data_IF_101040576134
#
_entry.id   IF_101040576134
#
_cell.length_a   1.000
_cell.length_b   1.000
_cell.length_c   1.000
_cell.angle_alpha   90.00
_cell.angle_beta   90.00
_cell.angle_gamma   90.00
#
_symmetry.space_group_name_H-M   'P 1'
#
loop_
_entity.id
_entity.type
_entity.pdbx_description
1 polymer ?
#
# COMPACT_ATOMS: atom_id res chain seq x y z
N UNK A 1 -21.86 -3.44 -7.41
CA UNK A 1 -21.82 -4.56 -6.26
C UNK A 1 -22.15 -5.88 -6.66
N UNK A 2 -23.80 -6.14 -7.08
CA UNK A 2 -24.03 -7.50 -6.98
C UNK A 2 -23.45 -8.11 -8.64
N UNK A 3 -23.55 -7.31 -9.30
CA UNK A 3 -22.69 -7.71 -10.88
C UNK A 3 -20.92 -7.64 -10.44
N UNK A 4 -20.37 -6.99 -9.62
CA UNK A 4 -19.11 -7.26 -9.16
C UNK A 4 -18.91 -8.49 -7.98
N UNK A 5 -19.65 -8.75 -6.99
CA UNK A 5 -19.94 -9.84 -6.37
C UNK A 5 -20.27 -10.62 -7.51
N UNK A 6 -21.43 -11.13 -8.55
CA UNK A 6 -21.86 -12.50 -9.08
C UNK A 6 -20.37 -12.79 -10.08
N UNK A 7 -19.22 -11.57 -10.68
CA UNK A 7 -18.11 -11.34 -11.30
C UNK A 7 -16.99 -12.21 -10.22
N UNK A 8 -16.88 -11.43 -9.19
CA UNK A 8 -16.01 -12.52 -8.57
C UNK A 8 -16.13 -14.05 -7.76
N UNK A 9 -17.07 -13.63 -7.34
CA UNK A 9 -17.38 -15.08 -6.89
C UNK A 9 -17.76 -16.58 -8.17
N UNK A 10 -18.27 -15.88 -9.41
CA UNK A 10 -18.18 -17.19 -10.10
C UNK A 10 -17.01 -17.20 -10.98
N UNK A 11 -15.96 -16.45 -11.10
CA UNK A 11 -14.71 -16.39 -11.86
C UNK A 11 -14.08 -16.52 -11.28
N UNK A 12 -13.73 -16.35 -9.87
CA UNK A 12 -12.51 -16.55 -8.92
C UNK A 12 -11.75 -17.47 -8.85
N UNK A 13 -11.89 -18.21 -9.63
CA UNK A 13 -11.32 -19.81 -9.54
C UNK A 13 -10.46 -20.06 -11.41
N UNK A 14 -11.13 -19.65 -12.32
CA UNK A 14 -11.17 -20.15 -13.91
C UNK A 14 -10.70 -18.94 -14.23
N UNK A 15 -10.74 -17.85 -13.54
CA UNK A 15 -10.47 -16.79 -14.77
C UNK A 15 -8.73 -16.32 -13.60
N UNK A 16 -8.39 -16.41 -12.71
CA UNK A 16 -7.29 -16.24 -11.82
C UNK A 16 -6.30 -17.09 -12.14
N UNK A 17 -6.73 -18.77 -12.46
CA UNK A 17 -5.64 -19.55 -13.51
C UNK A 17 -5.32 -19.02 -15.08
N UNK A 18 -6.02 -18.46 -15.56
CA UNK A 18 -6.29 -18.04 -17.14
C UNK A 18 -5.46 -16.64 -16.89
N UNK A 19 -5.92 -15.84 -15.89
CA UNK A 19 -4.86 -14.62 -15.65
C UNK A 19 -3.58 -14.85 -15.83
N UNK A 20 -3.37 -16.00 -14.48
CA UNK A 20 -1.84 -16.37 -14.41
C UNK A 20 -1.49 -16.77 -15.58
N UNK A 21 -2.49 -18.14 -16.48
CA UNK A 21 -1.67 -18.32 -17.56
C UNK A 21 -1.51 -17.07 -18.97
N UNK A 22 -2.37 -16.33 -18.81
CA UNK A 22 -2.32 -15.66 -20.41
C UNK A 22 -0.66 -14.73 -19.91
N UNK A 23 -0.85 -13.96 -18.22
CA UNK A 23 0.47 -13.56 -18.35
C UNK A 23 1.49 -14.24 -18.51
N UNK A 24 1.65 -15.50 -18.81
CA UNK A 24 2.42 -16.23 -18.80
C UNK A 24 2.70 -16.31 -20.29
N UNK A 25 2.03 -16.12 -20.94
CA UNK A 25 1.72 -16.49 -22.48
C UNK A 25 1.84 -15.62 -23.61
N UNK A 26 2.19 -14.44 -23.05
CA UNK A 26 2.85 -13.25 -23.73
C UNK A 26 4.80 -13.18 -23.87
N UNK A 27 5.02 -14.00 -23.58
CA UNK A 27 6.70 -14.57 -23.24
C UNK A 27 7.11 -14.90 -24.44
N UNK A 28 7.35 -13.44 -25.30
CA UNK A 28 7.89 -13.62 -26.71
C UNK A 28 8.61 -12.22 -26.34
N UNK A 29 9.67 -12.30 -25.89
CA UNK A 29 10.86 -11.25 -26.31
C UNK A 29 11.70 -10.54 -24.90
N UNK A 30 13.13 -11.31 -24.74
CA UNK A 30 14.25 -10.82 -23.57
C UNK A 30 13.77 -9.72 -22.88
N UNK A 31 13.53 -9.91 -21.44
CA UNK A 31 13.98 -9.41 -20.19
C UNK A 31 13.37 -9.90 -19.02
N UNK A 32 12.19 -10.76 -19.14
CA UNK A 32 10.96 -11.25 -17.88
C UNK A 32 11.22 -12.14 -17.42
N UNK A 33 12.32 -13.05 -17.89
CA UNK A 33 12.66 -14.86 -17.03
C UNK A 33 13.08 -14.66 -15.73
N UNK A 34 13.01 -13.71 -14.66
CA UNK A 34 12.74 -13.15 -13.50
C UNK A 34 11.15 -13.23 -12.65
N UNK A 35 10.50 -13.68 -13.17
CA UNK A 35 9.46 -13.64 -12.12
C UNK A 35 8.93 -14.70 -11.59
N UNK A 36 9.91 -14.61 -10.46
CA UNK A 36 9.29 -15.42 -9.25
C UNK A 36 8.51 -15.52 -8.04
N UNK A 37 8.36 -15.57 -7.15
CA UNK A 37 6.82 -15.19 -6.02
C UNK A 37 7.06 -13.84 -5.83
N UNK A 38 5.25 -13.00 -5.42
CA UNK A 38 5.16 -11.84 -5.09
C UNK A 38 6.37 -11.16 -4.67
N UNK A 39 6.70 -11.61 -3.62
CA UNK A 39 8.09 -11.45 -2.72
C UNK A 39 9.10 -10.89 -3.87
N UNK A 40 9.46 -11.27 -5.16
CA UNK A 40 10.32 -10.99 -5.52
C UNK A 40 9.94 -10.23 -6.48
N UNK A 41 8.76 -9.65 -6.84
CA UNK A 41 8.24 -8.59 -7.60
C UNK A 41 8.51 -7.60 -7.02
N UNK A 42 8.50 -7.41 -5.39
CA UNK A 42 8.55 -6.06 -4.63
C UNK A 42 9.74 -5.82 -3.80
N UNK A 43 10.69 -6.64 -3.85
CA UNK A 43 11.79 -6.72 -3.47
C UNK A 43 13.06 -7.53 -4.33
N UNK A 44 13.96 -6.88 -4.15
CA UNK A 44 14.85 -7.57 -4.75
C UNK A 44 16.00 -7.72 -3.57
N UNK A 45 16.68 -9.22 -3.59
CA UNK A 45 17.19 -9.65 -2.72
C UNK A 45 18.38 -9.81 -3.47
N UNK A 46 19.56 -9.24 -2.54
CA UNK A 46 21.03 -9.39 -2.86
C UNK A 46 21.80 -10.52 -2.24
N UNK A 47 22.42 -11.23 -1.98
CA UNK A 47 23.39 -11.99 -1.20
C UNK A 47 24.78 -11.57 -1.74
N UNK A 48 25.16 -11.29 -0.40
CA UNK A 48 26.63 -11.06 -0.57
C UNK A 48 27.79 -12.30 0.26
N UNK A 49 28.73 -12.87 -0.10
CA UNK A 49 29.15 -13.63 0.47
C UNK A 49 30.81 -13.21 0.42
N UNK A 50 31.60 -13.22 1.80
CA UNK A 50 32.32 -12.60 2.60
C UNK A 50 33.18 -14.04 2.74
N UNK A 51 34.39 -14.45 1.97
CA UNK A 51 35.28 -15.71 2.84
C UNK A 51 35.82 -14.75 3.86
N UNK A 52 36.06 -15.37 4.91
CA UNK A 52 36.83 -14.85 5.64
C UNK A 52 38.07 -15.59 6.20
N UNK A 53 39.02 -15.89 5.66
CA UNK A 53 40.45 -16.28 5.42
C UNK A 53 41.30 -16.01 6.72
N UNK A 54 41.74 -16.89 8.08
CA UNK A 54 42.37 -16.66 9.11
C UNK A 54 43.62 -17.70 8.68
N UNK A 55 44.49 -17.11 8.59
CA UNK A 55 45.96 -17.56 8.39
C UNK A 55 46.95 -17.65 9.33
N UNK A 56 47.65 -18.91 10.25
CA UNK A 56 48.07 -19.37 11.39
C UNK A 56 49.62 -19.63 10.94
N UNK A 57 50.41 -18.97 10.95
CA UNK A 57 52.15 -19.60 10.48
C UNK A 57 52.70 -20.18 11.98
N UNK A 58 52.88 -21.46 12.59
CA UNK A 58 53.58 -21.83 13.29
C UNK A 58 55.32 -22.18 13.04
N UNK A 59 56.26 -21.35 13.51
CA UNK A 59 57.66 -21.88 12.94
C UNK A 59 58.40 -22.27 13.94
N UNK A 60 58.33 -23.95 14.10
CA UNK A 60 58.98 -24.32 15.46
C UNK A 60 60.46 -24.73 14.71
N UNK A 61 61.59 -23.76 15.47
CA UNK A 61 62.75 -23.74 15.04
C UNK A 61 63.76 -24.44 16.52
N UNK A 62 63.88 -25.64 15.91
CA UNK A 62 64.23 -26.75 17.33
C UNK A 62 66.03 -27.07 17.07
N UNK A 63 67.00 -26.97 17.91
CA UNK A 63 68.33 -26.70 18.17
C UNK A 63 68.89 -28.17 18.60
N UNK A 64 69.21 -29.38 18.43
CA UNK A 64 68.68 -30.52 18.81
C UNK A 64 70.06 -30.69 19.54
N UNK A 65 71.30 -30.00 19.29
CA UNK A 65 72.38 -29.83 19.71
C UNK A 65 73.15 -28.62 19.84
N UNK A 66 72.35 -27.96 21.39
CA UNK A 66 73.40 -26.35 21.54
C UNK A 66 74.52 -26.58 21.98
N UNK A 67 75.62 -26.35 21.26
CA UNK A 67 77.19 -26.26 21.99
C UNK A 67 76.98 -26.38 23.09
N UNK A 68 77.67 -26.85 23.61
CA UNK A 68 77.58 -27.17 24.96
C UNK A 68 79.65 -27.24 25.27
N UNK A 69 80.02 -26.55 26.36
CA UNK A 69 81.34 -26.42 26.38
C UNK A 69 81.69 -27.87 26.67
N UNK A 70 82.30 -28.27 26.40
CA UNK A 70 83.02 -29.23 26.45
C UNK A 70 84.46 -29.25 25.99
N UNK A 71 85.99 -29.80 27.10
CA UNK A 71 87.08 -29.77 26.88
C UNK A 71 87.59 -30.27 25.81
N UNK A 72 87.47 -31.12 25.02
CA UNK A 72 87.48 -31.72 23.98
C UNK A 72 88.07 -31.66 22.46
N UNK A 73 87.60 -30.31 22.11
CA UNK A 73 87.56 -29.99 21.09
C UNK A 73 87.06 -29.97 19.95
N UNK A 74 86.07 -31.36 19.68
CA UNK A 74 85.56 -31.74 18.87
C UNK A 74 84.24 -31.00 18.13
N UNK A 75 84.09 -30.14 17.65
CA UNK A 75 82.68 -29.87 17.49
C UNK A 75 81.81 -30.61 16.04
N UNK A 76 80.71 -30.76 16.63
CA UNK A 76 79.81 -31.40 15.90
C UNK A 76 79.03 -30.58 14.82
N UNK A 77 78.83 -31.00 13.96
CA UNK A 77 77.77 -29.73 13.07
C UNK A 77 76.37 -29.84 13.53
N UNK A 78 75.83 -28.90 14.09
CA UNK A 78 74.52 -28.46 15.00
C UNK A 78 73.69 -29.27 13.56
N UNK A 79 72.36 -30.15 14.24
CA UNK A 79 71.45 -30.36 13.65
C UNK A 79 70.10 -29.56 13.87
N UNK A 80 69.87 -28.41 12.81
CA UNK A 80 68.94 -27.93 13.01
C UNK A 80 67.63 -28.35 12.24
N UNK A 81 66.19 -28.39 12.76
CA UNK A 81 65.09 -28.79 12.23
C UNK A 81 64.28 -27.23 12.22
N UNK A 82 63.91 -26.96 11.02
CA UNK A 82 63.03 -26.21 10.77
C UNK A 82 61.69 -26.66 10.35
N UNK A 83 60.59 -26.61 11.23
CA UNK A 83 59.14 -27.05 10.66
C UNK A 83 58.32 -26.23 10.52
N UNK A 84 57.81 -25.64 9.56
CA UNK A 84 56.69 -24.71 8.96
C UNK A 84 55.54 -25.42 9.22
N UNK A 85 54.92 -24.90 9.60
CA UNK A 85 53.04 -25.51 9.84
C UNK A 85 52.61 -24.29 9.66
N UNK A 86 51.80 -24.79 8.47
CA UNK A 86 50.99 -23.35 8.15
C UNK A 86 49.25 -23.91 8.12
N UNK A 87 48.73 -23.41 9.10
CA UNK A 87 46.78 -23.65 9.64
C UNK A 87 46.70 -22.60 8.82
N UNK A 88 45.07 -23.21 7.78
CA UNK A 88 43.96 -21.78 6.82
C UNK A 88 43.14 -22.97 7.85
N UNK A 89 42.32 -21.19 8.19
CA UNK A 89 40.62 -21.56 8.24
C UNK A 89 40.17 -20.81 7.41
N UNK A 90 38.88 -21.05 6.56
CA UNK A 90 38.29 -20.27 6.19
C UNK A 90 36.74 -20.26 6.58
N UNK A 91 36.01 -19.12 6.91
CA UNK A 91 34.74 -19.13 7.49
C UNK A 91 33.96 -18.38 6.05
N UNK A 92 32.90 -18.95 5.48
CA UNK A 92 32.08 -17.73 5.06
C UNK A 92 31.11 -17.44 5.48
N UNK A 93 31.04 -16.06 5.50
CA UNK A 93 29.78 -15.26 6.21
C UNK A 93 28.48 -14.33 5.27
N UNK A 94 27.57 -14.80 5.06
CA UNK A 94 26.92 -14.32 4.13
C UNK A 94 25.51 -13.10 4.51
N UNK A 95 26.04 -12.04 3.78
CA UNK A 95 25.17 -11.05 4.17
C UNK A 95 23.84 -10.99 3.04
N UNK A 96 23.11 -10.33 3.80
CA UNK A 96 21.23 -10.70 3.01
C UNK A 96 20.81 -9.04 2.78
N UNK A 97 20.94 -8.34 1.95
CA UNK A 97 20.73 -6.92 1.72
C UNK A 97 19.13 -7.15 0.68
N UNK A 98 18.17 -6.48 0.95
CA UNK A 98 16.53 -6.22 0.40
C UNK A 98 16.92 -5.08 0.21
N UNK A 99 15.73 -4.37 -0.91
CA UNK A 99 15.88 -3.28 -2.14
C UNK A 99 14.53 -3.63 -2.37
N UNK A 100 13.75 -2.14 -3.32
CA UNK A 100 12.49 -2.24 -3.56
C UNK A 100 12.75 -2.67 -5.15
N UNK A 101 12.05 -3.31 -5.60
CA UNK A 101 11.81 -4.09 -7.11
C UNK A 101 10.84 -3.27 -7.59
N UNK A 102 10.22 -2.25 -7.63
CA UNK A 102 9.14 -1.82 -8.45
C UNK A 102 9.15 0.06 -7.86
N UNK A 103 8.49 0.48 -9.08
CA UNK A 103 8.66 2.22 -9.33
C UNK A 103 6.84 2.21 -8.80
N UNK A 104 6.25 1.53 -9.00
CA UNK A 104 5.15 2.32 -8.09
C UNK A 104 4.22 1.40 -7.57
N UNK A 105 3.47 1.10 -6.85
CA UNK A 105 2.63 -0.33 -6.06
C UNK A 105 1.59 0.67 -5.79
N UNK A 106 0.21 0.15 -5.93
CA UNK A 106 -0.53 0.94 -5.29
C UNK A 106 -2.00 -0.24 -5.26
N UNK A 107 -2.84 0.16 -4.21
CA UNK A 107 -3.90 -1.23 -3.99
C UNK A 107 -5.27 -0.67 -4.86
N UNK A 108 -5.13 0.80 -4.73
CA UNK A 108 -6.57 0.94 -5.06
C UNK A 108 -6.46 2.64 -5.24
N UNK A 109 -6.97 2.67 -6.78
CA UNK A 109 -7.00 3.93 -7.01
C UNK A 109 -8.43 5.19 -7.56
N UNK A 110 -8.85 6.04 -7.55
CA UNK A 110 -10.11 6.53 -7.97
C UNK A 110 -9.89 8.01 -8.41
N UNK A 111 -10.92 8.29 -9.32
CA UNK A 111 -10.99 9.54 -10.13
C UNK A 111 -12.37 9.69 -10.36
N UNK A 112 -12.80 11.11 -10.15
CA UNK A 112 -13.51 11.39 -10.82
C UNK A 112 -13.76 12.15 -12.09
N UNK A 113 -14.32 12.43 -13.30
CA UNK A 113 -14.33 12.40 -14.56
C UNK A 113 -15.23 13.61 -14.72
N UNK A 114 -14.71 14.51 -15.81
CA UNK A 114 -15.02 15.49 -16.50
C UNK A 114 -15.00 15.63 -17.85
N UNK A 115 -16.25 15.80 -18.42
CA UNK A 115 -15.81 16.01 -20.27
C UNK A 115 -15.75 14.62 -20.66
N UNK A 116 -15.85 13.23 -19.58
CA UNK A 116 -16.07 12.10 -20.34
C UNK A 116 -17.16 11.37 -20.80
N UNK A 117 -18.28 12.31 -20.99
CA UNK A 117 -19.62 11.59 -21.38
C UNK A 117 -20.85 12.38 -21.08
N UNK A 118 -22.13 12.20 -21.27
CA UNK A 118 -23.21 12.68 -20.93
C UNK A 118 -23.47 13.45 -19.72
N UNK A 119 -23.72 14.84 -19.19
CA UNK A 119 -23.72 15.25 -17.76
C UNK A 119 -25.11 14.33 -17.36
N UNK A 120 -26.42 14.98 -18.40
CA UNK A 120 -27.35 14.47 -18.15
C UNK A 120 -27.47 12.44 -17.48
N UNK A 121 -26.13 12.20 -18.13
CA UNK A 121 -26.79 10.58 -18.12
C UNK A 121 -25.42 9.59 -17.05
N UNK A 122 -24.96 10.68 -16.18
CA UNK A 122 -24.02 10.74 -15.51
C UNK A 122 -24.08 9.34 -14.11
N UNK A 123 -23.15 8.91 -13.56
CA UNK A 123 -22.71 7.94 -12.50
C UNK A 123 -22.69 8.53 -11.28
N UNK A 124 -22.82 9.89 -11.54
CA UNK A 124 -22.28 10.99 -10.75
C UNK A 124 -21.38 10.38 -9.76
N UNK A 125 -19.96 10.26 -10.03
CA UNK A 125 -18.67 9.74 -8.96
C UNK A 125 -17.98 10.24 -8.51
N UNK A 126 -18.49 12.10 -8.69
CA UNK A 126 -18.15 13.12 -7.20
C UNK A 126 -16.79 13.51 -7.70
N UNK A 127 -16.20 14.76 -6.92
CA UNK A 127 -14.91 15.18 -6.96
C UNK A 127 -13.87 13.86 -6.53
N UNK A 128 -13.72 12.67 -6.42
CA UNK A 128 -12.67 11.54 -6.40
C UNK A 128 -13.21 10.43 -6.83
N UNK A 129 -14.19 10.59 -7.10
CA UNK A 129 -14.92 9.20 -8.06
C UNK A 129 -15.00 8.35 -7.19
N UNK A 130 -15.81 8.60 -5.71
CA UNK A 130 -15.93 7.56 -4.77
C UNK A 130 -17.25 7.66 -4.45
N UNK A 131 -18.53 8.49 -4.67
CA UNK A 131 -19.60 9.18 -4.59
C UNK A 131 -20.70 8.20 -5.20
N UNK A 132 -20.32 7.77 -6.51
CA UNK A 132 -21.69 7.18 -7.29
C UNK A 132 -21.96 6.04 -6.45
N UNK A 133 -21.20 5.47 -6.17
CA UNK A 133 -21.79 3.78 -5.97
C UNK A 133 -22.38 3.53 -4.75
N UNK A 134 -22.52 4.12 -3.92
CA UNK A 134 -22.80 4.51 -2.38
C UNK A 134 -23.99 5.38 -2.00
N UNK A 135 -24.34 5.76 -2.73
CA UNK A 135 -25.51 6.79 -3.05
C UNK A 135 -26.47 6.33 -2.97
N UNK A 136 -27.93 6.43 -2.08
CA UNK A 136 -28.81 5.57 -2.21
C UNK A 136 -29.80 5.51 -3.47
N UNK A 137 -29.79 6.18 -4.31
CA UNK A 137 -31.09 6.81 -5.13
C UNK A 137 -30.07 5.75 -6.61
N UNK A 138 -28.62 5.33 -6.26
CA UNK A 138 -27.39 4.22 -7.32
C UNK A 138 -28.72 3.45 -7.65
N UNK A 139 -29.24 2.87 -6.48
CA UNK A 139 -29.79 1.33 -6.70
C UNK A 139 -31.60 1.39 -6.99
N UNK A 140 -32.04 2.51 -6.29
CA UNK A 140 -33.73 3.53 -6.67
C UNK A 140 -33.82 3.80 -7.70
N UNK A 141 -32.84 4.36 -8.53
CA UNK A 141 -32.56 4.81 -9.71
C UNK A 141 -32.28 4.33 -11.00
N UNK A 142 -32.20 3.17 -11.50
CA UNK A 142 -31.05 2.28 -12.55
C UNK A 142 -31.87 2.75 -13.74
N UNK A 143 -32.93 3.76 -13.44
CA UNK A 143 -33.85 4.20 -14.87
C UNK A 143 -33.65 5.63 -14.83
N UNK A 144 -33.25 7.04 -13.90
CA UNK A 144 -32.96 8.08 -14.26
C UNK A 144 -31.98 8.60 -14.35
N UNK A 145 -31.60 9.45 -15.43
CA UNK A 145 -30.09 10.23 -15.22
C UNK A 145 -30.40 11.30 -14.38
N UNK A 146 -28.69 10.83 -13.56
CA UNK A 146 -28.60 12.22 -12.29
C UNK A 146 -27.77 13.15 -13.03
N UNK A 147 -27.84 14.42 -13.18
CA UNK A 147 -27.23 15.51 -13.26
C UNK A 147 -25.98 15.40 -12.64
N UNK A 148 -24.89 15.85 -12.72
CA UNK A 148 -23.96 15.50 -11.99
C UNK A 148 -22.89 16.36 -12.34
N UNK A 149 -21.99 16.89 -11.63
CA UNK A 149 -20.82 18.06 -12.20
C UNK A 149 -19.99 16.89 -12.47
N UNK A 150 -19.58 15.82 -12.10
CA UNK A 150 -18.77 14.40 -12.58
C UNK A 150 -19.29 13.23 -13.08
N UNK A 151 -19.85 13.67 -14.28
CA UNK A 151 -20.65 12.08 -14.90
C UNK A 151 -19.92 10.84 -14.78
N UNK A 152 -18.66 10.57 -14.62
CA UNK A 152 -17.95 9.42 -14.99
C UNK A 152 -16.88 9.84 -13.88
N UNK A 153 -16.22 8.07 -13.58
CA UNK A 153 -14.95 7.98 -12.66
C UNK A 153 -14.58 7.15 -13.51
N UNK A 154 -12.77 6.94 -12.79
CA UNK A 154 -11.89 5.75 -13.20
C UNK A 154 -11.50 5.19 -12.18
N UNK A 155 -11.47 4.17 -12.09
CA UNK A 155 -10.58 2.78 -11.04
C UNK A 155 -9.97 2.01 -11.09
N UNK A 156 -9.02 1.68 -10.64
CA UNK A 156 -8.02 0.60 -10.37
C UNK A 156 -7.48 0.12 -9.39
N UNK A 157 -7.37 -1.32 -9.59
CA UNK A 157 -6.90 -2.18 -8.23
C UNK A 157 -6.12 -2.59 -8.82
N UNK A 158 -4.72 -2.65 -7.98
CA UNK A 158 -3.98 -3.51 -7.42
C UNK A 158 -2.63 -3.07 -8.96
N UNK A 159 -2.36 -2.01 -8.75
CA UNK A 159 -1.88 -1.62 -9.90
C UNK A 159 0.06 -1.30 -9.46
N UNK A 160 1.13 -1.76 -10.35
CA UNK A 160 2.14 -2.03 -10.19
C UNK A 160 2.72 -1.82 -11.54
N UNK A 161 4.16 -1.28 -11.35
CA UNK A 161 4.51 -0.37 -12.37
C UNK A 161 6.58 -0.58 -12.20
N UNK A 162 7.07 -1.06 -12.74
CA UNK A 162 8.17 -1.70 -13.03
C UNK A 162 9.28 -0.47 -13.70
N UNK A 163 10.57 -0.44 -13.41
CA UNK A 163 11.32 0.19 -14.26
C UNK A 163 11.73 -0.57 -15.56
N UNK A 164 11.43 0.61 -17.17
CA UNK A 164 11.87 -0.20 -18.49
C UNK A 164 13.41 0.25 -18.59
N UNK A 165 13.81 -0.79 -18.73
CA UNK A 165 15.38 -0.92 -19.18
C UNK A 165 15.55 -0.64 -20.52
N UNK A 166 14.68 -0.14 -21.48
CA UNK A 166 14.62 0.05 -22.30
C UNK A 166 15.53 1.24 -22.94
N UNK A 167 15.72 1.95 -24.15
CA UNK A 167 16.45 2.85 -24.45
C UNK A 167 17.76 3.39 -24.30
N UNK A 168 18.72 2.19 -23.76
CA UNK A 168 20.18 2.48 -22.65
C UNK A 168 19.95 3.16 -21.43
N UNK A 169 18.71 2.52 -20.95
CA UNK A 169 18.79 2.48 -19.50
C UNK A 169 17.79 3.79 -18.90
N UNK A 170 17.71 4.62 -19.83
CA UNK A 170 17.15 5.58 -20.08
C UNK A 170 15.62 5.77 -18.22
N UNK A 171 16.55 6.96 -17.88
CA UNK A 171 15.84 7.24 -16.48
C UNK A 171 14.26 7.48 -16.49
N UNK A 172 13.25 6.87 -15.40
CA UNK A 172 12.50 7.54 -15.24
C UNK A 172 10.91 6.86 -16.17
N UNK A 173 11.38 5.96 -17.13
CA UNK A 173 10.56 4.78 -18.09
C UNK A 173 10.28 4.06 -17.51
N UNK A 174 8.81 3.72 -17.75
CA UNK A 174 8.28 2.57 -16.56
C UNK A 174 7.81 1.62 -17.53
N UNK A 175 6.67 0.11 -17.31
CA UNK A 175 5.85 -0.76 -17.89
C UNK A 175 5.30 -0.79 -16.51
N UNK A 176 3.79 -0.61 -16.31
CA UNK A 176 2.85 -0.51 -15.69
C UNK A 176 1.70 -1.77 -16.06
N UNK A 177 0.93 -1.99 -14.78
CA UNK A 177 -0.09 -2.53 -14.93
C UNK A 177 -0.98 -2.71 -13.88
N UNK A 178 -2.43 -3.28 -13.43
CA UNK A 178 -3.22 -2.97 -12.78
C UNK A 178 -3.99 -4.79 -13.02
N UNK A 179 -4.26 -5.11 -11.91
CA UNK A 179 -5.00 -6.42 -11.73
C UNK A 179 -6.41 -5.99 -12.33
N UNK A 180 -7.02 -4.74 -12.09
CA UNK A 180 -8.31 -4.51 -12.85
C UNK A 180 -8.73 -2.94 -13.19
N UNK A 181 -8.97 -2.77 -14.00
CA UNK A 181 -9.55 -1.24 -14.44
C UNK A 181 -10.97 -0.86 -14.93
N UNK A 182 -11.40 0.32 -14.70
CA UNK A 182 -12.58 0.36 -14.94
C UNK A 182 -12.85 1.93 -14.98
N UNK A 183 -12.85 2.30 -17.08
CA UNK A 183 -13.15 3.76 -17.05
C UNK A 183 -14.89 3.70 -17.50
N UNK A 184 -15.52 4.73 -16.51
CA UNK A 184 -16.87 4.98 -17.33
C UNK A 184 -16.65 6.24 -17.20
N UNK A 185 -17.27 7.03 -18.60
CA UNK A 185 -17.28 7.94 -18.96
C UNK A 185 -18.58 9.10 -18.52
N UNK A 186 -19.62 8.00 -18.34
CA UNK A 186 -21.12 8.20 -18.36
C UNK A 186 -21.75 6.93 -18.37
N UNK A 187 -23.82 6.73 -17.80
CA UNK A 187 -24.09 5.43 -17.75
C UNK A 187 -23.72 4.69 -18.84
N UNK A 188 -23.90 5.22 -20.20
CA UNK A 188 -23.95 4.35 -21.17
C UNK A 188 -23.06 3.55 -21.00
N UNK A 189 -23.29 2.18 -21.80
CA UNK A 189 -22.47 1.00 -21.92
C UNK A 189 -21.35 1.05 -22.78
N UNK A 190 -21.60 2.37 -24.17
CA UNK A 190 -20.38 2.45 -25.19
C UNK A 190 -19.43 3.02 -24.13
N UNK A 191 -19.31 4.26 -23.84
CA UNK A 191 -18.44 4.74 -23.04
C UNK A 191 -18.16 4.35 -21.90
N UNK A 192 -18.39 2.78 -21.27
CA UNK A 192 -17.53 2.60 -20.55
C UNK A 192 -17.05 1.26 -20.85
N UNK A 193 -15.59 1.25 -20.29
CA UNK A 193 -14.67 0.34 -20.38
C UNK A 193 -14.05 -0.62 -19.39
N UNK A 194 -13.78 -1.70 -19.46
CA UNK A 194 -12.77 -2.58 -18.25
C UNK A 194 -11.89 -3.68 -19.09
N UNK A 195 -10.37 -3.14 -18.56
CA UNK A 195 -9.57 -4.06 -18.58
C UNK A 195 -9.14 -5.00 -17.37
N UNK A 196 -9.01 -6.08 -17.86
CA UNK A 196 -7.99 -6.87 -16.79
C UNK A 196 -6.19 -7.16 -17.10
N UNK A 197 -5.56 -6.45 -16.37
CA UNK A 197 -4.40 -6.66 -16.90
C UNK A 197 -3.71 -5.31 -17.98
N UNK A 198 -4.47 -4.40 -18.53
CA UNK A 198 -3.94 -3.55 -18.91
C UNK A 198 -2.53 -3.17 -18.98
N UNK A 199 -1.88 -3.04 -20.15
CA UNK A 199 -0.59 -2.75 -20.13
C UNK A 199 -0.28 -1.14 -20.56
N UNK A 200 0.49 -0.21 -19.40
CA UNK A 200 0.92 0.75 -19.43
C UNK A 200 2.48 1.38 -19.85
N UNK A 201 2.79 2.31 -20.62
CA UNK A 201 4.11 2.56 -20.99
C UNK A 201 3.76 3.74 -20.89
N UNK A 202 4.83 4.23 -19.70
CA UNK A 202 4.52 5.60 -18.85
C UNK A 202 6.07 6.29 -18.69
N UNK A 203 6.21 7.55 -18.77
CA UNK A 203 7.80 8.34 -18.40
C UNK A 203 7.31 9.31 -17.32
N UNK A 204 8.16 8.96 -16.63
CA UNK A 204 7.84 10.02 -15.45
C UNK A 204 8.63 11.71 -15.52
N UNK A 205 8.27 12.28 -15.12
CA UNK A 205 8.78 13.84 -14.80
C UNK A 205 8.82 14.17 -13.44
N UNK A 206 9.76 14.38 -13.00
CA UNK A 206 9.84 14.93 -11.10
C UNK A 206 10.07 16.58 -11.13
N UNK A 207 9.27 17.10 -10.99
CA UNK A 207 9.10 18.65 -10.55
C UNK A 207 9.74 18.99 -9.38
N UNK A 208 9.56 17.73 -8.35
CA UNK A 208 10.08 17.86 -6.98
C UNK A 208 10.74 16.42 -7.08
N UNK A 209 11.95 15.98 -6.66
CA UNK A 209 12.11 15.11 -6.42
C UNK A 209 12.29 14.23 -5.01
N UNK A 210 11.94 14.83 -3.99
CA UNK A 210 11.85 14.42 -2.68
C UNK A 210 10.00 14.81 -2.16
N UNK A 211 9.75 13.41 -1.24
CA UNK A 211 8.72 13.58 -0.63
C UNK A 211 7.80 14.46 -0.34
N UNK A 212 6.58 15.21 -0.38
CA UNK A 212 6.00 14.51 -1.54
C UNK A 212 6.53 14.88 -2.93
N UNK A 213 6.98 14.49 -3.39
CA UNK A 213 6.90 14.00 -5.17
C UNK A 213 5.86 14.66 -5.89
N UNK A 214 6.37 15.57 -6.56
CA UNK A 214 5.45 16.09 -7.89
C UNK A 214 5.64 15.93 -8.95
N UNK A 215 5.06 14.75 -10.01
CA UNK A 215 5.23 14.54 -10.94
C UNK A 215 4.14 14.45 -11.86
N UNK A 216 4.94 14.97 -13.54
CA UNK A 216 4.02 14.80 -14.69
C UNK A 216 4.29 13.33 -15.33
N UNK A 217 3.57 12.88 -15.87
CA UNK A 217 3.45 11.37 -16.36
C UNK A 217 2.72 11.10 -17.38
N UNK A 218 3.40 11.62 -18.75
CA UNK A 218 2.78 10.93 -20.12
C UNK A 218 2.58 9.41 -20.21
N UNK A 219 1.38 8.79 -20.57
CA UNK A 219 1.23 7.79 -20.38
C UNK A 219 0.38 7.04 -21.51
N UNK A 220 0.82 6.06 -22.62
CA UNK A 220 -0.20 5.02 -23.05
C UNK A 220 0.02 3.75 -22.58
N UNK A 221 -1.75 3.36 -22.51
CA UNK A 221 -2.47 2.30 -22.00
C UNK A 221 -3.11 1.71 -23.11
N UNK A 222 -2.89 0.01 -23.50
CA UNK A 222 -3.54 -0.77 -23.82
C UNK A 222 -4.02 -1.87 -22.84
N UNK A 223 -5.46 -2.30 -23.77
CA UNK A 223 -6.04 -3.47 -22.75
C UNK A 223 -6.54 -4.20 -24.12
N UNK A 224 -6.66 -5.00 -23.33
CA UNK A 224 -7.22 -6.44 -25.10
C UNK A 224 -8.38 -7.14 -24.20
N UNK A 225 -8.78 -7.15 -22.95
CA UNK A 225 -9.45 -7.84 -22.46
C UNK A 225 -10.00 -7.19 -21.15
N UNK A 226 -11.59 -7.20 -20.70
CA UNK A 226 -12.53 -7.66 -21.47
C UNK A 226 -12.57 -6.98 -22.89
N UNK A 227 -12.60 -5.33 -22.31
CA UNK A 227 -12.58 -4.30 -23.53
C UNK A 227 -11.42 -4.11 -24.28
N UNK A 228 -11.53 -3.89 -25.73
CA UNK A 228 -10.19 -3.58 -26.19
C UNK A 228 -9.73 -2.42 -26.47
N UNK A 229 -9.05 -1.48 -25.79
CA UNK A 229 -9.31 -0.34 -25.54
C UNK A 229 -8.06 0.49 -25.63
N UNK A 230 -7.67 1.73 -26.19
CA UNK A 230 -5.91 2.48 -25.69
C UNK A 230 -6.57 3.73 -25.18
N UNK A 231 -5.77 3.91 -23.85
CA UNK A 231 -5.74 4.88 -22.93
C UNK A 231 -4.53 5.86 -23.53
N UNK A 232 -4.70 7.04 -23.94
CA UNK A 232 -3.23 8.00 -24.06
C UNK A 232 -3.78 9.39 -23.18
N UNK A 233 -2.88 9.76 -22.41
CA UNK A 233 -2.77 10.73 -21.32
C UNK A 233 -1.82 10.85 -20.41
N UNK A 234 -1.99 12.16 -19.52
CA UNK A 234 -1.22 12.98 -18.76
C UNK A 234 -1.54 12.94 -17.02
N UNK A 235 -0.93 12.44 -16.03
CA UNK A 235 -1.47 12.61 -15.24
C UNK A 235 -0.40 13.58 -14.32
N UNK A 236 -1.08 14.41 -13.48
CA UNK A 236 0.13 15.06 -12.55
C UNK A 236 -0.74 14.74 -11.17
N UNK A 237 0.86 14.16 -10.28
CA UNK A 237 0.56 13.53 -9.18
C UNK A 237 1.32 13.98 -8.05
N UNK A 238 0.74 13.86 -6.76
CA UNK A 238 1.13 14.80 -5.47
C UNK A 238 1.09 13.03 -4.44
N UNK A 239 2.32 13.17 -4.16
CA UNK A 239 2.36 11.63 -3.50
C UNK A 239 4.26 11.36 -3.19
N UNK A 240 4.86 10.03 -2.37
CA UNK A 240 3.88 9.27 -1.60
C UNK A 240 4.13 9.83 -0.47
N UNK A 241 2.58 10.22 -0.06
CA UNK A 241 2.38 11.00 1.26
C UNK A 241 1.50 9.41 2.42
N UNK A 242 2.78 8.53 2.70
CA UNK A 242 2.27 7.71 3.63
C UNK A 242 1.20 6.30 2.55
N UNK A 243 1.57 6.40 1.42
CA UNK A 243 1.04 5.87 0.59
C UNK A 243 -0.42 6.40 -0.18
N UNK A 244 -0.74 7.68 0.65
CA UNK A 244 -1.76 8.09 -0.03
C UNK A 244 -1.01 8.98 -1.30
N UNK A 245 -2.34 9.35 -2.14
CA UNK A 245 -1.78 10.09 -3.25
C UNK A 245 -2.64 11.05 -4.00
N UNK A 246 -2.54 12.17 -4.76
CA UNK A 246 -3.68 13.13 -5.34
C UNK A 246 -3.29 12.98 -6.66
N UNK A 247 -3.82 12.95 -7.87
CA UNK A 247 -4.21 13.47 -9.10
C UNK A 247 -5.03 13.64 -9.70
N UNK A 248 -4.21 14.49 -10.59
CA UNK A 248 -5.54 14.79 -11.65
C UNK A 248 -5.12 14.09 -12.89
N UNK A 249 -5.95 14.13 -13.77
CA UNK A 249 -5.46 13.69 -15.25
C UNK A 249 -6.16 14.04 -16.35
N UNK A 250 -5.61 14.18 -17.56
CA UNK A 250 -5.82 14.81 -18.85
C UNK A 250 -5.90 13.73 -20.21
N UNK A 251 -6.77 13.08 -20.66
CA UNK A 251 -6.23 12.29 -21.70
C UNK A 251 -8.04 11.68 -22.52
N UNK A 252 -7.75 11.14 -23.26
CA UNK A 252 -8.76 10.14 -24.17
C UNK A 252 -8.65 8.58 -23.93
N UNK A 253 -9.49 7.89 -23.89
CA UNK A 253 -10.07 6.46 -24.05
C UNK A 253 -10.60 6.49 -25.52
N UNK A 254 -10.09 5.15 -26.37
CA UNK A 254 -10.60 5.41 -27.38
C UNK A 254 -10.82 3.15 -27.58
N UNK A 255 -12.03 2.93 -27.64
CA UNK A 255 -12.25 1.72 -28.01
C UNK A 255 -11.92 1.32 -28.74
N UNK A 256 -11.46 0.08 -29.65
CA UNK A 256 -11.53 -0.77 -30.63
C UNK A 256 -12.86 -1.16 -30.80
N UNK A 257 -13.99 -1.13 -31.85
CA UNK A 257 -14.87 -1.54 -32.54
C UNK A 257 -16.46 -0.71 -32.03
N UNK A 258 -17.30 -0.90 -31.36
CA UNK A 258 -18.24 -0.46 -30.80
C UNK A 258 -18.38 0.52 -29.54
N UNK A 259 -17.14 0.87 -29.21
CA UNK A 259 -17.18 1.76 -27.64
C UNK A 259 -16.89 3.21 -28.63
N UNK A 260 -16.94 4.53 -27.57
CA UNK A 260 -16.86 5.54 -28.26
C UNK A 260 -15.26 5.95 -27.70
N UNK A 261 -14.93 6.95 -28.27
CA UNK A 261 -13.93 8.04 -28.05
C UNK A 261 -14.28 8.62 -26.66
N UNK A 262 -13.61 8.56 -25.61
CA UNK A 262 -14.28 9.51 -24.85
C UNK A 262 -12.91 10.63 -24.11
N UNK A 263 -12.89 12.14 -24.36
CA UNK A 263 -12.04 12.52 -23.95
C UNK A 263 -11.87 13.23 -22.57
N UNK A 264 -11.54 12.94 -21.73
CA UNK A 264 -11.61 13.03 -20.16
C UNK A 264 -10.58 14.12 -19.51
N UNK A 265 -11.18 14.57 -18.32
CA UNK A 265 -10.44 15.55 -16.93
C UNK A 265 -10.95 14.80 -16.40
N UNK A 266 -9.88 14.51 -15.18
CA UNK A 266 -10.26 13.71 -14.08
C UNK A 266 -9.41 14.31 -12.52
N UNK A 267 -9.67 14.38 -11.75
CA UNK A 267 -9.48 14.53 -10.51
C UNK A 267 -9.72 13.44 -9.32
N UNK A 268 -8.67 12.64 -8.48
CA UNK A 268 -8.49 11.78 -7.73
C UNK A 268 -7.88 11.58 -6.71
N UNK A 269 -7.96 10.00 -6.25
CA UNK A 269 -6.69 9.64 -5.50
C UNK A 269 -6.28 8.41 -5.28
N UNK A 270 -5.47 7.82 -4.85
CA UNK A 270 -4.85 6.23 -5.06
C UNK A 270 -4.28 6.24 -2.88
N UNK A 271 -4.85 4.93 -2.86
CA UNK A 271 -4.54 4.90 -1.53
C UNK A 271 -3.77 3.46 -1.50
N UNK A 272 -2.59 3.30 -0.34
CA UNK A 272 -1.64 2.26 -0.54
C UNK A 272 -0.38 2.66 -1.62
N UNK A 273 -0.17 3.78 -2.25
CA UNK A 273 0.05 4.06 -3.33
C UNK A 273 1.85 4.31 -3.09
N UNK A 274 2.15 3.37 -3.10
CA UNK A 274 3.99 3.76 -3.25
C UNK A 274 4.69 4.25 -4.48
N UNK A 275 5.27 5.31 -4.15
CA UNK A 275 6.18 5.59 -5.60
C UNK A 275 7.98 6.11 -5.10
N UNK A 276 8.40 5.00 -5.57
CA UNK A 276 10.06 5.30 -6.08
C UNK A 276 10.44 5.80 -7.11
N UNK A 277 11.65 6.70 -6.74
CA UNK A 277 12.88 6.69 -8.25
C UNK A 277 13.49 5.71 -8.26
N UNK A 278 13.45 6.07 -9.31
CA UNK A 278 15.22 4.81 -9.65
C UNK A 278 16.41 4.65 -8.90
N UNK A 279 16.95 5.88 -8.02
CA UNK A 279 17.88 5.51 -7.48
C UNK A 279 17.97 5.30 -5.90
N UNK A 280 16.14 5.05 -6.00
CA UNK A 280 15.38 4.36 -4.33
C UNK A 280 15.72 3.22 -4.26
N UNK A 281 15.23 2.33 -5.93
CA UNK A 281 15.22 1.31 -5.84
C UNK A 281 16.81 0.70 -5.98
N UNK A 282 17.78 1.48 -5.85
CA UNK A 282 19.10 0.45 -5.19
C UNK A 282 19.72 1.05 -3.82
N UNK A 283 19.03 1.52 -3.04
CA UNK A 283 18.33 1.86 -1.68
C UNK A 283 17.88 1.12 -0.63
N UNK A 284 18.45 0.22 -0.02
CA UNK A 284 18.42 -0.89 0.85
C UNK A 284 16.54 -0.76 1.89
N UNK A 285 16.05 -1.36 1.80
CA UNK A 285 14.44 -0.71 2.63
C UNK A 285 14.61 -0.37 4.17
N UNK A 286 15.84 -0.90 4.74
CA UNK A 286 15.95 0.05 6.23
C UNK A 286 16.34 1.26 5.76
N UNK A 287 16.90 1.90 5.03
CA UNK A 287 17.18 3.09 4.88
C UNK A 287 16.07 4.28 3.98
N UNK A 288 15.17 3.81 3.49
CA UNK A 288 14.21 4.06 3.06
C UNK A 288 13.74 5.37 4.09
N UNK A 289 13.13 6.32 3.47
CA UNK A 289 12.40 7.89 4.47
C UNK A 289 11.03 7.44 4.20
N UNK A 290 10.59 7.87 5.42
CA UNK A 290 9.19 7.80 5.39
C UNK A 290 8.29 8.89 5.79
N UNK A 291 6.97 9.18 5.63
CA UNK A 291 5.87 10.59 5.59
C UNK A 291 5.01 10.05 6.30
N UNK A 292 5.10 9.32 6.84
CA UNK A 292 3.89 8.42 7.64
C UNK A 292 3.90 7.55 8.86
N UNK A 293 3.28 7.97 9.84
CA UNK A 293 3.01 7.31 11.50
C UNK A 293 2.77 5.70 11.26
N UNK A 294 1.74 5.61 10.54
CA UNK A 294 1.30 3.93 10.47
C UNK A 294 0.92 3.95 8.83
N UNK A 295 0.71 2.80 8.26
CA UNK A 295 0.43 2.40 7.26
C UNK A 295 -0.08 0.57 7.51
N UNK A 296 -1.52 0.61 7.30
CA UNK A 296 -1.55 -1.05 7.58
C UNK A 296 -2.84 -1.01 6.18
N UNK A 297 -2.80 -2.67 6.25
CA UNK A 297 -4.17 -3.05 5.26
C UNK A 297 -5.35 -3.13 5.57
N UNK A 298 -5.39 -3.59 6.87
CA UNK A 298 -6.69 -3.73 7.86
C UNK A 298 -6.15 -3.70 9.00
N UNK A 299 -7.42 -3.32 9.90
CA UNK A 299 -7.48 -2.69 11.23
C UNK A 299 -8.86 -3.48 11.87
N UNK A 300 -9.42 -4.50 12.87
CA UNK A 300 -10.38 -4.93 13.40
C UNK A 300 -10.76 -4.62 15.06
N UNK A 301 -11.43 -3.47 15.38
CA UNK A 301 -11.28 -4.01 16.68
C UNK A 301 -12.46 -3.98 17.26
N UNK A 302 -13.18 -5.49 17.85
CA UNK A 302 -14.14 -5.36 19.04
C UNK A 302 -14.37 -4.68 19.67
N UNK A 303 -15.38 -4.27 20.07
CA UNK A 303 -15.85 -3.21 20.94
C UNK A 303 -16.75 -3.27 21.81
N UNK A 304 -17.20 -3.55 23.37
CA UNK A 304 -17.91 -2.81 23.97
C UNK A 304 -18.71 -1.32 24.21
N UNK A 305 -20.02 -1.84 24.42
CA UNK A 305 -20.51 -0.26 23.79
C UNK A 305 -21.60 -0.90 24.79
N UNK A 306 -22.17 0.97 25.10
CA UNK A 306 -23.47 1.40 25.62
C UNK A 306 -24.77 0.98 25.00
N UNK A 307 -24.49 0.47 23.82
CA UNK A 307 -25.79 0.48 22.45
C UNK A 307 -26.69 -0.48 23.43
N UNK A 308 -27.92 -0.73 23.27
CA UNK A 308 -28.73 -1.84 23.36
C UNK A 308 -29.22 -2.98 23.32
N UNK A 309 -28.32 -3.43 21.63
CA UNK A 309 -28.30 -4.53 21.40
C UNK A 309 -26.73 -4.81 21.21
N UNK A 310 -26.41 -5.97 20.98
CA UNK A 310 -25.11 -6.23 20.23
C UNK A 310 -25.53 -6.35 18.39
N UNK A 311 -24.86 -5.68 17.62
CA UNK A 311 -24.92 -5.94 16.34
C UNK A 311 -24.95 -7.32 15.73
N UNK A 312 -24.41 -8.59 16.57
CA UNK A 312 -24.33 -9.62 15.65
C UNK A 312 -25.53 -10.67 15.58
N UNK A 313 -26.46 -10.52 17.43
CA UNK A 313 -27.27 -11.11 17.71
C UNK A 313 -27.84 -10.62 18.88
N UNK A 314 -29.08 -9.84 18.58
CA UNK A 314 -30.01 -9.18 19.67
C UNK A 314 -30.35 -9.80 20.94
N UNK A 315 -29.96 -11.24 20.82
CA UNK A 315 -30.69 -12.00 21.91
C UNK A 315 -29.28 -12.70 22.80
N UNK A 316 -28.12 -12.60 22.18
CA UNK A 316 -26.40 -13.24 23.13
C UNK A 316 -26.41 -11.57 24.00
N UNK A 317 -25.97 -11.93 25.18
CA UNK A 317 -25.69 -11.17 26.02
C UNK A 317 -23.79 -11.60 25.71
N UNK A 318 -23.18 -10.69 24.78
CA UNK A 318 -21.89 -10.79 24.38
C UNK A 318 -21.14 -9.47 25.12
N UNK A 319 -19.82 -9.46 25.66
CA UNK A 319 -19.49 -8.06 25.98
C UNK A 319 -18.89 -7.40 24.45
N UNK A 320 -18.56 -8.32 23.63
CA UNK A 320 -18.74 -7.11 22.55
C UNK A 320 -19.84 -6.95 21.98
N UNK A 321 -20.68 -5.74 21.77
CA UNK A 321 -21.61 -5.36 21.18
C UNK A 321 -21.33 -4.90 20.13
N UNK A 322 -20.15 -4.54 19.18
CA UNK A 322 -19.98 -3.84 18.21
C UNK A 322 -18.13 -4.08 17.56
N UNK A 323 -18.19 -3.66 16.23
CA UNK A 323 -17.18 -3.98 15.27
C UNK A 323 -16.71 -2.55 15.13
N UNK A 324 -15.39 -2.15 15.22
CA UNK A 324 -14.79 -1.13 14.25
C UNK A 324 -13.71 -1.72 13.64
N UNK A 325 -13.69 -1.75 11.97
CA UNK A 325 -13.15 -1.78 10.90
C UNK A 325 -12.58 -0.82 10.28
N UNK A 326 -11.01 -0.85 10.04
CA UNK A 326 -10.58 0.12 8.88
C UNK A 326 -10.08 -0.63 7.71
N UNK A 327 -9.80 -0.18 6.39
CA UNK A 327 -9.22 -0.94 5.37
C UNK A 327 -8.52 0.11 5.04
N UNK A 328 -7.37 -0.10 4.91
CA UNK A 328 -6.27 0.55 4.26
C UNK A 328 -5.87 2.28 4.81
N UNK A 329 -6.05 2.21 6.22
CA UNK A 329 -5.22 3.10 7.08
C UNK A 329 -4.46 3.47 7.09
N UNK A 330 -4.11 4.95 6.94
CA UNK A 330 -2.69 5.84 6.79
C UNK A 330 -2.83 6.66 7.73
N UNK A 331 -1.62 7.28 8.23
CA UNK A 331 -1.87 8.36 9.28
C UNK A 331 -0.48 9.15 8.87
N UNK A 332 -0.85 10.18 8.31
CA UNK A 332 0.70 10.83 7.65
C UNK A 332 1.03 11.77 8.33
N UNK A 333 2.42 11.62 8.55
CA UNK A 333 2.95 12.77 10.14
C UNK A 333 2.97 14.39 9.50
N UNK A 334 2.45 15.06 10.38
CA UNK A 334 2.41 16.45 10.02
C UNK A 334 3.73 17.32 10.71
N UNK A 335 4.41 17.65 9.99
CA UNK A 335 5.87 18.70 10.65
C UNK A 335 5.37 19.70 11.35
N UNK A 336 4.46 19.61 12.18
CA UNK A 336 4.19 21.03 12.88
C UNK A 336 4.75 20.72 14.42
N UNK A 337 5.20 21.84 15.15
CA UNK A 337 5.76 21.55 16.81
C UNK A 337 6.34 20.62 16.69
N UNK A 338 6.05 19.50 17.58
CA UNK A 338 6.90 18.81 18.06
C UNK A 338 7.34 17.26 16.99
N UNK A 339 6.69 17.22 15.99
CA UNK A 339 6.36 16.72 14.41
C UNK A 339 5.49 14.89 15.06
N UNK A 340 4.77 15.26 15.90
CA UNK A 340 3.66 13.91 16.42
C UNK A 340 2.17 14.44 16.25
N UNK A 341 2.08 15.55 15.59
CA UNK A 341 0.50 15.63 14.85
C UNK A 341 0.78 14.81 13.94
N UNK A 342 -0.97 14.16 13.33
CA UNK A 342 -1.30 13.56 11.83
C UNK A 342 -2.23 13.71 11.59
N UNK A 343 -2.18 13.81 10.03
CA UNK A 343 -3.37 13.64 9.46
C UNK A 343 -3.62 12.54 9.06
N UNK A 344 -4.82 11.15 9.08
CA UNK A 344 -4.90 10.28 8.71
C UNK A 344 -6.30 10.25 7.72
N UNK A 345 -6.25 9.23 7.33
CA UNK A 345 -7.69 8.33 6.88
C UNK A 345 -7.57 7.20 6.36
N UNK A 346 -8.12 6.53 5.96
CA UNK A 346 -8.62 4.99 5.41
C UNK A 346 -9.69 5.21 4.28
N UNK A 347 -9.29 3.73 3.44
CA UNK A 347 -10.28 3.54 2.00
C UNK A 347 -11.36 3.34 3.07
N UNK A 348 -11.62 2.31 3.91
CA UNK A 348 -13.20 2.13 4.31
C UNK A 348 -12.81 2.02 5.84
N UNK A 349 -13.93 2.49 6.55
CA UNK A 349 -13.96 3.05 7.47
C UNK A 349 -15.53 2.45 8.11
N UNK A 350 -15.73 0.94 9.17
CA UNK A 350 -16.83 0.65 9.06
C UNK A 350 -17.01 0.59 10.16
N UNK A 351 -18.12 1.33 10.90
CA UNK A 351 -18.04 1.44 12.56
C UNK A 351 -19.89 0.84 13.20
N UNK A 352 -19.28 -0.05 13.33
CA UNK A 352 -20.95 -0.43 13.50
C UNK A 352 -21.34 -0.96 15.10
N UNK A 353 -21.35 0.06 16.15
CA UNK A 353 -21.52 0.13 17.45
C UNK A 353 -22.67 -0.44 17.98
N UNK A 354 -23.67 -1.15 17.54
CA UNK A 354 -24.96 -1.92 17.69
C UNK A 354 -25.88 -2.41 16.56
N UNK A 355 -27.23 -2.94 16.98
CA UNK A 355 -28.17 -3.21 15.95
C UNK A 355 -28.27 -2.03 15.16
N UNK A 356 -28.59 -0.88 15.64
CA UNK A 356 -29.09 0.27 15.00
C UNK A 356 -28.40 1.40 14.50
N UNK A 357 -26.89 1.55 15.89
CA UNK A 357 -25.98 2.45 15.99
C UNK A 357 -24.80 1.99 14.82
N UNK A 358 -24.29 2.51 13.86
CA UNK A 358 -23.22 2.58 13.34
C UNK A 358 -23.34 3.25 11.90
N UNK A 359 -22.30 3.01 10.81
CA UNK A 359 -22.31 3.66 9.51
C UNK A 359 -20.60 3.41 9.18
N UNK A 360 -20.37 3.75 7.78
CA UNK A 360 -19.66 3.96 6.95
C UNK A 360 -19.50 4.96 6.23
N UNK A 361 -17.65 4.85 6.34
CA UNK A 361 -16.69 6.43 5.82
C UNK A 361 -15.95 5.90 4.72
N UNK A 362 -15.59 6.44 3.65
CA UNK A 362 -15.23 6.20 2.93
C UNK A 362 -13.69 7.72 2.63
N UNK A 363 -12.73 7.12 3.03
CA UNK A 363 -11.67 8.44 3.02
C UNK A 363 -11.74 9.63 4.63
N UNK A 364 -12.50 9.15 5.35
CA UNK A 364 -12.73 9.87 6.57
C UNK A 364 -11.42 10.66 6.67
N UNK A 365 -11.64 11.87 7.23
CA UNK A 365 -10.72 12.92 7.93
C UNK A 365 -10.33 12.55 9.34
N UNK A 366 -8.91 11.88 9.78
CA UNK A 366 -8.89 12.26 10.93
C UNK A 366 -7.16 12.80 11.67
N UNK A 367 -7.51 13.57 12.59
CA UNK A 367 -6.69 14.44 13.09
C UNK A 367 -5.80 13.79 14.12
N UNK A 368 -4.77 14.03 14.99
CA UNK A 368 -4.42 13.17 15.87
C UNK A 368 -2.72 13.45 16.33
N UNK A 369 -2.49 13.01 17.73
CA UNK A 369 -1.60 12.87 18.05
C UNK A 369 -0.69 11.70 18.18
N UNK A 370 0.53 11.23 18.26
CA UNK A 370 1.26 10.21 18.89
C UNK A 370 1.95 10.60 19.93
N UNK A 371 1.71 9.84 20.62
CA UNK A 371 2.50 9.96 22.04
C UNK A 371 3.27 8.06 22.27
N UNK A 372 4.66 8.73 22.37
CA UNK A 372 5.61 7.45 22.60
C UNK A 372 5.50 7.44 24.36
N UNK A 373 4.92 5.90 24.72
CA UNK A 373 4.92 6.10 26.18
C UNK A 373 5.81 4.82 26.39
N UNK A 374 6.36 4.04 26.15
CA UNK A 374 7.39 3.19 26.59
C UNK A 374 7.97 2.82 25.21
N UNK A 375 9.43 2.58 25.73
CA UNK A 375 10.32 2.40 24.10
C UNK A 375 9.82 3.11 23.19
N UNK A 376 9.94 2.18 22.16
CA UNK A 376 9.37 2.80 20.61
C UNK A 376 8.33 1.48 20.24
N UNK A 377 7.40 0.87 21.13
CA UNK A 377 6.62 -0.06 21.07
C UNK A 377 5.40 0.13 21.53
N UNK A 378 4.94 0.99 22.24
CA UNK A 378 3.93 1.40 22.72
C UNK A 378 3.76 2.89 22.63
N UNK A 379 2.84 3.18 21.77
CA UNK A 379 1.73 4.40 21.61
C UNK A 379 0.27 4.73 21.93
N UNK A 380 0.48 5.80 22.77
CA UNK A 380 -0.90 6.54 22.68
C UNK A 380 -1.57 7.32 21.58
N UNK A 381 -2.61 7.44 21.21
CA UNK A 381 -3.03 7.93 20.05
C UNK A 381 -4.64 8.85 20.27
N UNK A 382 -4.98 9.74 20.84
CA UNK A 382 -5.53 10.78 20.75
C UNK A 382 -5.90 10.92 19.58
N UNK A 383 -7.41 11.11 18.72
CA UNK A 383 -7.51 11.24 17.55
C UNK A 383 -9.22 11.82 17.91
N UNK A 384 -9.45 12.49 16.95
CA UNK A 384 -10.57 13.19 16.05
C UNK A 384 -11.16 12.77 14.53
N UNK A 385 -11.83 12.10 14.41
CA UNK A 385 -12.36 11.53 12.69
C UNK A 385 -13.86 11.99 12.44
N UNK A 386 -13.93 12.64 10.71
CA UNK A 386 -14.72 12.81 10.51
C UNK A 386 -15.14 12.65 8.83
N UNK A 387 -16.42 11.10 9.32
CA UNK A 387 -16.76 10.69 8.24
C UNK A 387 -17.48 11.41 7.53
N UNK A 388 -17.03 11.97 6.25
CA UNK A 388 -18.32 13.01 5.70
C UNK A 388 -19.31 12.26 4.46
N UNK A 389 -18.93 11.07 4.26
CA UNK A 389 -19.67 9.88 3.17
C UNK A 389 -19.45 8.93 3.67
N UNK A 390 -19.59 7.90 3.26
CA UNK A 390 -21.58 7.56 2.66
C UNK A 390 -22.25 7.74 3.46
N UNK A 391 -21.72 7.77 5.36
CA UNK A 391 -22.68 8.18 6.34
C UNK A 391 -21.85 9.59 7.14
N UNK A 392 -22.89 10.51 7.69
CA UNK A 392 -21.97 11.25 8.56
C UNK A 392 -21.71 11.31 10.37
N UNK A 393 -20.51 11.16 10.31
CA UNK A 393 -20.38 10.74 11.95
C UNK A 393 -18.94 10.92 12.21
N UNK A 394 -19.07 12.03 13.54
CA UNK A 394 -18.08 12.59 14.56
C UNK A 394 -17.31 11.11 15.49
N UNK A 395 -16.49 11.15 15.15
CA UNK A 395 -15.88 10.00 16.15
C UNK A 395 -14.32 10.39 16.68
N UNK A 396 -14.87 10.62 18.05
CA UNK A 396 -13.41 10.75 18.79
C UNK A 396 -12.84 9.93 19.86
N UNK A 397 -11.94 9.36 19.90
CA UNK A 397 -11.29 8.78 21.24
C UNK A 397 -9.78 8.94 21.04
N UNK A 398 -9.46 7.40 22.45
CA UNK A 398 -7.77 7.52 22.04
C UNK A 398 -7.35 6.04 21.96
N UNK A 399 -6.68 5.95 20.97
CA UNK A 399 -5.74 4.46 20.95
C UNK A 399 -4.40 4.15 21.46
N UNK A 400 -4.34 3.43 22.73
CA UNK A 400 -3.17 2.38 22.56
C UNK A 400 -2.73 1.58 21.71
N UNK A 401 -1.42 1.64 20.96
CA UNK A 401 -1.19 0.57 20.01
C UNK A 401 0.34 0.20 20.63
N UNK A 402 0.36 -1.18 20.69
CA UNK A 402 1.39 -2.18 20.65
C UNK A 402 1.71 -2.93 20.08
N UNK A 403 3.06 -2.41 19.37
CA UNK A 403 3.86 -3.27 18.10
C UNK A 403 3.88 -4.46 18.39
N UNK A 404 3.62 -5.45 18.14
CA UNK A 404 4.04 -6.71 18.21
C UNK A 404 5.41 -7.84 17.65
N UNK A 405 5.15 -6.60 15.97
CA UNK A 405 5.95 -7.36 15.18
C UNK A 405 5.65 -6.13 13.82
N UNK A 406 6.54 -6.10 13.24
CA UNK A 406 6.23 -5.05 11.86
C UNK A 406 4.87 -5.01 10.74
N UNK A 407 3.87 -6.23 11.09
CA UNK A 407 3.15 -6.80 10.48
C UNK A 407 1.83 -6.85 11.40
N UNK A 408 1.99 -6.90 12.73
CA UNK A 408 0.80 -7.26 13.58
C UNK A 408 1.30 -5.76 14.79
N UNK A 409 0.03 -5.32 14.88
CA UNK A 409 -0.63 -4.62 16.01
C UNK A 409 -1.53 -4.85 16.87
N UNK A 410 -1.19 -5.11 18.39
CA UNK A 410 -2.25 -4.80 19.12
C UNK A 410 -2.98 -3.39 19.59
N UNK A 411 -4.27 -3.41 19.84
CA UNK A 411 -4.66 -2.42 19.81
C UNK A 411 -5.64 -2.41 20.75
N UNK A 412 -5.61 -1.28 22.06
CA UNK A 412 -6.60 -0.57 22.97
C UNK A 412 -6.86 0.47 22.77
N UNK A 413 -8.53 0.84 22.54
CA UNK A 413 -9.15 2.25 22.01
C UNK A 413 -10.41 2.33 22.91
N UNK A 414 -10.78 3.46 23.38
CA UNK A 414 -11.60 3.86 23.58
C UNK A 414 -11.88 5.34 23.20
N UNK A 415 -13.09 5.51 22.95
CA UNK A 415 -14.15 6.77 22.45
C UNK A 415 -15.14 6.62 22.23
N UNK A 416 -15.55 8.11 21.70
CA UNK A 416 -17.42 8.57 21.42
C UNK A 416 -17.65 8.23 19.99
N UNK A 417 -18.48 8.11 19.87
CA UNK A 417 -18.88 7.88 17.99
C UNK A 417 -20.76 8.65 18.21
N UNK A 418 -20.86 10.09 17.49
CA UNK A 418 -22.68 10.22 16.93
C UNK A 418 -22.13 10.55 15.76
N UNK A 419 -23.54 10.25 14.94
CA UNK A 419 -23.72 10.74 13.67
C UNK A 419 -24.80 10.07 13.14
N UNK A 420 -25.52 10.16 11.96
CA UNK A 420 -26.22 9.78 10.93
C UNK A 420 -26.19 8.63 10.11
N UNK A 421 -26.71 7.43 10.17
CA UNK A 421 -26.14 6.65 9.28
C UNK A 421 -26.42 6.87 7.87
N UNK A 422 -26.36 5.57 6.85
CA UNK A 422 -26.79 5.45 5.71
C UNK A 422 -28.21 5.16 6.21
N UNK A 423 -29.52 5.74 4.89
CA UNK A 423 -30.37 4.84 5.93
C UNK A 423 -30.62 3.38 4.92
N UNK A 424 -29.48 2.72 4.06
CA UNK A 424 -29.96 1.97 3.23
C UNK A 424 -28.65 1.08 3.35
N UNK A 425 -27.89 0.34 4.68
CA UNK A 425 -27.44 -0.98 4.34
C UNK A 425 -28.42 -2.08 4.07
N UNK A 426 -28.71 -2.53 3.19
CA UNK A 426 -29.53 -3.70 2.72
C UNK A 426 -30.28 -4.30 3.87
N UNK A 427 -31.63 -4.61 3.56
CA UNK A 427 -32.88 -5.37 4.27
C UNK A 427 -32.36 -6.16 5.76
N UNK A 428 -31.39 -6.28 6.01
CA UNK A 428 -30.98 -7.40 7.27
C UNK A 428 -30.72 -6.17 8.52
N UNK A 429 -30.29 -5.00 8.16
CA UNK A 429 -29.89 -3.88 8.75
C UNK A 429 -31.02 -2.77 8.85
N UNK A 430 -32.81 -3.02 9.03
CA UNK A 430 -33.80 -2.69 9.27
C UNK A 430 -33.40 -1.51 10.61
N UNK A 431 -33.45 0.21 9.82
CA UNK A 431 -33.47 1.03 10.48
C UNK A 431 -31.99 1.62 11.58
N UNK A 432 -30.91 2.04 10.69
CA UNK A 432 -29.66 2.69 11.33
C UNK A 432 -30.14 4.21 11.84
N UNK A 433 -30.64 4.00 13.41
CA UNK A 433 -30.62 5.67 13.71
C UNK A 433 -29.71 6.37 13.79
N UNK A 434 -29.97 7.88 14.18
CA UNK A 434 -29.12 8.92 14.58
C UNK A 434 -28.54 8.25 15.86
N UNK A 435 -27.23 8.01 15.87
CA UNK A 435 -26.59 7.41 17.31
C UNK A 435 -25.80 8.31 18.34
N UNK A 436 -25.79 7.59 19.34
CA UNK A 436 -24.57 8.81 20.61
C UNK A 436 -24.07 7.31 21.18
N UNK A 437 -23.08 7.39 20.75
CA UNK A 437 -22.10 5.48 21.92
C UNK A 437 -20.69 6.09 22.15
N UNK A 438 -20.77 5.48 23.41
CA UNK A 438 -19.65 5.23 24.15
C UNK A 438 -19.34 3.77 23.94
N UNK A 439 -17.88 3.71 23.60
CA UNK A 439 -17.28 2.29 23.59
C UNK A 439 -15.82 2.21 24.65
N UNK A 440 -15.01 0.91 24.76
CA UNK A 440 -14.20 0.53 24.54
C UNK A 440 -13.72 -0.41 23.91
N UNK A 441 -12.79 -1.25 23.56
CA UNK A 441 -12.40 -2.38 22.62
C UNK A 441 -11.15 -2.72 22.73
N UNK A 442 -10.94 -3.71 22.20
CA UNK A 442 -9.31 -4.54 21.64
C UNK A 442 -9.64 -5.20 20.27
N UNK A 443 -8.44 -5.17 19.63
CA UNK A 443 -8.32 -5.33 18.44
C UNK A 443 -6.76 -5.76 17.66
N UNK A 444 -6.62 -5.83 16.65
CA UNK A 444 -5.47 -5.70 15.72
C UNK A 444 -5.36 -5.58 14.67
N UNK A 445 -4.30 -5.03 14.43
CA UNK A 445 -3.94 -4.31 13.13
C UNK A 445 -3.44 -5.13 12.00
N UNK A 446 -3.51 -5.30 11.04
CA UNK A 446 -2.61 -6.73 10.15
C UNK A 446 -2.34 -5.75 8.78
N UNK A 447 -1.00 -6.18 8.91
CA UNK A 447 0.32 -5.74 7.53
C UNK A 447 0.59 -4.35 8.58
N UNK A 448 0.03 -3.49 9.80
CA UNK A 448 0.19 -2.13 9.84
C UNK A 448 1.14 -1.65 10.66
N UNK A 449 1.76 -0.91 10.07
CA UNK A 449 3.35 -0.89 10.04
C UNK A 449 3.44 0.19 11.42
N UNK A 450 3.62 0.63 12.43
CA UNK A 450 3.75 1.88 13.06
C UNK A 450 5.00 2.31 12.71
N UNK A 451 5.40 3.71 12.38
CA UNK A 451 6.59 3.68 11.96
C UNK A 451 7.08 4.60 13.36
N UNK A 452 8.36 4.55 13.52
CA UNK A 452 9.27 5.36 14.50
C UNK A 452 9.50 6.51 14.13
N UNK A 453 9.61 7.75 15.62
CA UNK A 453 10.08 8.68 15.10
C UNK A 453 11.54 8.94 14.26
N UNK A 454 12.14 8.16 14.64
CA UNK A 454 13.61 8.14 13.52
C UNK A 454 13.33 7.41 12.10
N UNK A 455 12.18 6.62 11.81
CA UNK A 455 12.10 6.36 10.82
C UNK A 455 11.22 7.56 9.29
N UNK A 456 10.61 8.30 10.39
CA UNK A 456 10.54 9.53 9.44
C UNK A 456 11.59 10.57 9.01
N UNK A 457 10.83 11.16 7.85
CA UNK A 457 11.80 12.12 7.45
C UNK A 457 12.25 13.19 7.93
N UNK A 458 11.26 14.03 8.41
CA UNK A 458 10.89 15.32 9.23
C UNK A 458 11.68 15.46 9.87
N UNK A 459 12.86 13.93 10.78
CA UNK A 459 13.45 14.00 12.00
C UNK A 459 14.92 14.12 11.33
N UNK A 460 15.38 12.96 10.17
CA UNK A 460 16.27 13.02 9.58
C UNK A 460 17.14 14.34 9.50
N UNK A 461 16.45 15.44 8.68
CA UNK A 461 16.81 16.72 8.61
C UNK A 461 17.35 17.83 9.78
N UNK A 462 17.53 17.27 10.65
CA UNK A 462 18.08 18.33 12.37
C UNK A 462 19.15 17.57 12.85
#
# INVERSE_FOLDING_TARGET
>A
MKHMYKALYKSASFWTCLSITFLFGLGGCSSLTNMGSLEQMITRTEKDIYTITKRDTAIIDAVRNAPGQRDNGIVYPTSRIVEMRRDISQIDSTTVREYPNFIRLALFESVGLLFSGKQENGISGGFLGIFGYFDEDYKKQKNMPKKGLFPGAFYRIGIMEKRLRWFDDAADWTLGTSIYESFSGDMDASNTFTGISPIYLRKRYFIREKIPYITITPSLGISLIPDQYINAGVSADIGSLGGLNFRSYLGIIAGLGSKNACPYFGIGTSVLDFLNRVPETEKEWKYQEHSSWSIGIASIIGVATNAEYPFFDPKTNSPFKGIIGRIAPASIAIPLGNNRFYAGTSLINFMLLGQTEGGIGILPLRLGYVHTLMGQELSLEPFAEYNYYPSSMVHIGTRLALRISNQINLQLQAGYSTGSPIATLNRDFKNLTNFDVFYIGIGIGLYDRLFQSSELRYRKSK
#
